data_IF_705656817993
#
_entry.id   IF_705656817993
#
_cell.length_a   1.000
_cell.length_b   1.000
_cell.length_c   1.000
_cell.angle_alpha   90.00
_cell.angle_beta   90.00
_cell.angle_gamma   90.00
#
_symmetry.space_group_name_H-M   'P 1'
#
loop_
_entity.id
_entity.type
_entity.pdbx_description
1 polymer ?
#
# COMPACT_ATOMS: atom_id res chain seq x y z
N UNK A 1 18.00 -4.33 11.59
CA UNK A 1 17.44 -4.56 9.95
C UNK A 1 16.99 -3.15 10.14
N UNK A 2 16.85 -1.60 9.14
CA UNK A 2 16.18 -0.77 8.94
C UNK A 2 14.70 -1.26 8.23
N UNK A 3 13.34 -1.42 8.75
CA UNK A 3 12.43 -1.31 7.77
C UNK A 3 12.19 -0.86 6.33
N UNK A 4 12.48 -1.61 5.50
CA UNK A 4 12.55 -1.30 4.17
C UNK A 4 11.28 0.23 4.05
N UNK A 5 11.75 0.79 3.34
CA UNK A 5 10.22 1.99 3.01
C UNK A 5 9.55 1.75 1.62
N UNK A 6 8.36 1.28 1.70
CA UNK A 6 7.61 1.25 0.46
C UNK A 6 6.63 1.81 0.97
N UNK A 7 5.72 1.68 0.05
CA UNK A 7 4.50 2.55 -0.16
C UNK A 7 3.23 1.37 0.85
N UNK A 8 3.42 -0.41 0.37
CA UNK A 8 3.01 -1.05 0.96
C UNK A 8 3.13 -0.65 2.91
N UNK A 9 4.42 -0.35 3.40
CA UNK A 9 4.53 -0.17 4.55
C UNK A 9 3.84 1.40 5.15
N UNK A 10 3.68 2.05 3.90
CA UNK A 10 3.58 3.69 4.90
C UNK A 10 1.99 4.13 4.60
N UNK A 11 2.09 5.22 6.15
CA UNK A 11 0.53 5.14 6.59
C UNK A 11 -0.35 5.58 5.58
N UNK A 12 0.49 6.53 4.68
CA UNK A 12 -1.09 6.58 3.61
C UNK A 12 -1.56 6.40 2.51
N UNK A 13 -0.87 4.91 2.19
CA UNK A 13 -1.32 4.58 1.34
C UNK A 13 -3.08 3.93 1.78
N UNK A 14 -3.21 3.99 1.35
CA UNK A 14 -4.85 2.98 0.92
C UNK A 14 -4.90 1.69 -0.34
N UNK A 15 -4.67 0.91 0.37
CA UNK A 15 -4.88 -0.70 -0.76
C UNK A 15 -6.13 -0.77 -1.16
N UNK A 16 -5.84 -1.12 -3.00
CA UNK A 16 -7.33 -1.08 -3.78
C UNK A 16 -7.11 -2.87 -4.16
N UNK A 17 -6.04 -3.35 -4.51
CA UNK A 17 -5.85 -4.39 -5.26
C UNK A 17 -4.23 -5.12 -4.74
N UNK A 18 -4.45 -5.96 -5.07
CA UNK A 18 -2.82 -6.88 -5.22
C UNK A 18 -1.75 -6.52 -5.75
N UNK A 19 -1.85 -4.84 -6.60
CA UNK A 19 -1.13 -4.97 -7.07
C UNK A 19 -0.29 -3.24 -6.14
N UNK A 20 -1.41 -2.24 -6.16
CA UNK A 20 -1.19 -1.36 -5.80
C UNK A 20 -2.22 -0.72 -5.60
N UNK A 21 -2.58 0.57 -4.29
CA UNK A 21 -3.91 1.17 -4.75
C UNK A 21 -3.35 3.14 -4.51
N UNK A 22 -3.59 3.57 -3.32
CA UNK A 22 -4.15 5.30 -3.56
C UNK A 22 -2.69 5.78 -2.59
N UNK A 23 -2.16 6.96 -2.48
CA UNK A 23 -1.46 7.73 -1.84
C UNK A 23 -2.62 8.85 -1.29
N UNK A 24 -3.16 9.10 -0.12
CA UNK A 24 -3.58 9.41 0.96
C UNK A 24 -3.10 10.99 0.91
N UNK A 25 -1.69 11.00 0.72
CA UNK A 25 -1.07 12.26 0.82
C UNK A 25 -1.06 13.11 0.15
N UNK A 26 -1.51 12.54 -1.69
CA UNK A 26 -1.65 13.55 -2.46
C UNK A 26 -2.80 14.02 -2.71
N UNK A 27 -3.74 13.32 -1.90
CA UNK A 27 -4.98 14.66 -1.81
C UNK A 27 -5.13 15.32 -0.64
N UNK A 28 -4.33 15.54 0.26
CA UNK A 28 -3.71 16.99 0.94
C UNK A 28 -3.33 17.72 0.35
N UNK A 29 -2.45 17.62 -0.80
CA UNK A 29 -2.04 18.17 -1.61
C UNK A 29 -2.56 18.56 -2.88
N UNK A 30 -4.09 18.36 -2.90
CA UNK A 30 -4.84 18.69 -3.78
C UNK A 30 -5.20 18.05 -5.11
N UNK A 31 -4.16 16.95 -4.97
CA UNK A 31 -3.92 15.86 -6.27
C UNK A 31 -5.42 15.40 -6.46
N UNK A 32 -6.55 15.61 -7.81
CA UNK A 32 -7.89 14.90 -7.65
C UNK A 32 -7.95 14.26 -9.34
N UNK A 33 -7.78 13.14 -9.47
CA UNK A 33 -7.98 11.98 -8.53
C UNK A 33 -6.60 11.74 -7.51
N UNK A 34 -6.61 11.07 -6.75
CA UNK A 34 -5.75 10.66 -5.44
C UNK A 34 -4.48 9.83 -6.92
N UNK A 35 -3.14 9.97 -6.65
CA UNK A 35 -2.64 9.40 -7.57
C UNK A 35 -2.32 7.68 -6.63
N UNK A 36 -2.51 7.11 -8.04
CA UNK A 36 -1.62 5.35 -7.79
C UNK A 36 -0.47 5.12 -7.28
N UNK A 37 -0.54 4.36 -6.72
CA UNK A 37 0.87 3.47 -6.39
C UNK A 37 0.87 2.55 -6.81
N UNK A 38 2.52 1.78 -6.79
CA UNK A 38 2.88 1.02 -6.25
C UNK A 38 3.34 0.12 -5.51
N UNK A 39 3.22 -0.59 -4.98
CA UNK A 39 3.27 -1.37 -3.56
C UNK A 39 4.77 -1.21 -3.02
N UNK A 40 5.57 -1.61 -4.03
CA UNK A 40 7.10 -1.48 -3.76
C UNK A 40 8.12 -0.23 -3.39
N UNK A 41 6.96 0.85 -4.63
CA UNK A 41 8.06 2.35 -4.57
C UNK A 41 7.86 2.54 -3.07
N UNK A 42 8.36 3.98 -3.30
CA UNK A 42 8.40 5.07 -1.84
C UNK A 42 8.66 6.90 -2.54
N UNK A 43 8.63 7.24 -1.15
CA UNK A 43 8.71 8.99 -1.94
C UNK A 43 9.05 9.51 -0.28
N UNK A 44 9.61 10.57 -0.15
CA UNK A 44 10.03 11.92 0.25
C UNK A 44 8.86 11.28 1.71
N UNK A 45 7.96 11.68 1.06
CA UNK A 45 6.78 11.85 2.79
C UNK A 45 6.51 10.72 3.26
N UNK A 46 7.12 9.84 2.83
CA UNK A 46 6.89 8.06 3.23
C UNK A 46 7.05 8.47 5.07
N UNK A 47 5.49 7.52 5.92
CA UNK A 47 5.59 7.36 7.32
C UNK A 47 5.78 6.12 7.34
N UNK A 48 6.30 5.72 8.49
CA UNK A 48 6.14 4.44 8.90
C UNK A 48 4.23 3.69 9.51
N UNK A 49 3.69 2.89 8.82
CA UNK A 49 2.30 2.47 9.35
C UNK A 49 2.33 1.77 10.11
N UNK A 50 3.26 1.27 10.80
CA UNK A 50 3.06 -0.16 11.82
C UNK A 50 2.13 -0.91 11.47
N UNK A 51 1.43 -1.35 12.58
CA UNK A 51 0.20 -2.32 12.10
C UNK A 51 -0.13 -2.19 11.10
N UNK A 52 -0.60 -1.35 10.27
CA UNK A 52 -1.81 -0.89 8.97
C UNK A 52 -0.67 -2.24 8.16
N UNK A 53 0.96 -1.99 7.68
CA UNK A 53 1.42 -3.16 7.18
C UNK A 53 0.84 -4.81 7.03
N UNK A 54 0.82 -4.81 8.66
CA UNK A 54 0.62 -6.54 8.23
C UNK A 54 -0.70 -6.81 7.92
N UNK A 55 -1.97 -5.77 8.24
CA UNK A 55 -2.85 -6.01 7.77
C UNK A 55 -3.07 -6.27 5.92
N UNK A 56 -2.41 -5.06 5.49
CA UNK A 56 -2.33 -5.29 4.08
C UNK A 56 -1.54 -6.18 3.83
N UNK A 57 -0.84 -6.81 4.38
CA UNK A 57 -0.01 -8.11 4.07
C UNK A 57 -0.83 -9.11 4.13
N UNK A 58 -1.52 -9.06 5.53
CA UNK A 58 -2.76 -10.62 5.69
C UNK A 58 -3.66 -10.28 4.51
N UNK A 59 -4.04 -9.47 4.67
CA UNK A 59 -5.15 -9.49 2.98
C UNK A 59 -4.63 -9.61 1.68
N UNK A 60 -3.29 -9.58 0.90
CA UNK A 60 -2.43 -9.61 -0.14
C UNK A 60 -2.23 -11.07 0.08
N UNK A 61 -1.95 -11.98 1.28
CA UNK A 61 -1.85 -13.13 1.34
C UNK A 61 -3.27 -14.02 0.86
N UNK A 62 -4.45 -13.62 1.61
CA UNK A 62 -5.40 -13.80 1.05
C UNK A 62 -5.90 -13.58 -0.43
N UNK A 63 -5.49 -12.61 -1.08
CA UNK A 63 -6.33 -12.38 -2.28
C UNK A 63 -5.33 -13.31 -3.28
N UNK A 64 -4.18 -13.64 -2.83
CA UNK A 64 -3.27 -14.59 -3.43
C UNK A 64 -3.92 -16.22 -3.31
N UNK A 65 -4.08 -16.54 -2.11
CA UNK A 65 -4.44 -17.79 -1.77
C UNK A 65 -6.15 -18.33 -2.73
N UNK A 66 -6.76 -17.03 -2.55
CA UNK A 66 -8.15 -17.05 -3.68
C UNK A 66 -7.91 -17.59 -5.23
N UNK A 67 -6.57 -16.59 -5.50
CA UNK A 67 -6.63 -16.61 -7.25
C UNK A 67 -5.75 -18.23 -7.45
N UNK A 68 -5.36 -18.72 -6.50
CA UNK A 68 -4.52 -20.01 -6.23
C UNK A 68 -5.75 -21.21 -6.44
N UNK A 69 -6.76 -20.96 -5.24
CA UNK A 69 -7.63 -21.81 -5.11
C UNK A 69 -8.87 -21.71 -6.03
N UNK A 70 -8.79 -21.19 -6.59
CA UNK A 70 -10.39 -20.50 -7.90
C UNK A 70 -9.35 -21.05 -9.53
N UNK A 71 -8.69 -21.80 -9.27
CA UNK A 71 -7.47 -22.32 -10.57
C UNK A 71 -7.68 -23.53 -11.06
#
# INVERSE_FOLDING_TARGET
MAAEKTCLRCKFLRLRDGVGGFCRFGKATGATPPPTVVLAHSCEHWQDGGQQYYIRLGWLKALQQEQQDGA
#
